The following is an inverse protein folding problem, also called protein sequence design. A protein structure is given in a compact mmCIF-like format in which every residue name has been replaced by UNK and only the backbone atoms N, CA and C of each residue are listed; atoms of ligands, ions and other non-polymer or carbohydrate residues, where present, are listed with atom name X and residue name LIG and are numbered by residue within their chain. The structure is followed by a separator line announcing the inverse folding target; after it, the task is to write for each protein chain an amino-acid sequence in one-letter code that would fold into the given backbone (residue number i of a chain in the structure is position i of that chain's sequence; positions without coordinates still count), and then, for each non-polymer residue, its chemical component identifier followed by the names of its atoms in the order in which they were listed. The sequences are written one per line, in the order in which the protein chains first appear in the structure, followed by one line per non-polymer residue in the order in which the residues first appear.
data_IF_642215179073
#
_entry.id   IF_642215179073
#
_cell.length_a   1.000
_cell.length_b   1.000
_cell.length_c   1.000
_cell.angle_alpha   90.00
_cell.angle_beta   90.00
_cell.angle_gamma   90.00
#
_symmetry.space_group_name_H-M   'P 1'
#
loop_
_entity.id
_entity.type
_entity.pdbx_description
1 polymer ?
#
# COMPACT_ATOMS: atom_id res chain seq x y z
N UNK A 1 -22.32 2.09 -9.15
CA UNK A 1 -21.76 0.09 -8.82
C UNK A 1 -20.48 0.37 -7.95
N UNK A 2 -20.46 -0.52 -7.48
CA UNK A 2 -19.49 -1.16 -5.99
C UNK A 2 -18.98 -2.35 -6.47
N UNK A 3 -17.76 -2.43 -5.84
CA UNK A 3 -16.91 -3.80 -5.69
C UNK A 3 -16.63 -4.13 -4.10
N UNK A 4 -17.29 -5.29 -4.45
CA UNK A 4 -17.32 -5.56 -2.89
C UNK A 4 -15.93 -6.83 -2.35
N UNK A 5 -15.09 -6.50 -2.10
CA UNK A 5 -14.25 -7.68 -1.65
C UNK A 5 -14.17 -8.31 0.22
N UNK A 6 -14.17 -9.34 0.11
CA UNK A 6 -14.15 -9.51 1.34
C UNK A 6 -12.68 -10.46 1.84
N UNK A 7 -12.47 -10.75 3.17
CA UNK A 7 -11.07 -11.44 3.34
C UNK A 7 -10.17 -10.49 3.01
N UNK A 8 -10.46 -9.30 3.38
CA UNK A 8 -8.88 -8.59 3.18
C UNK A 8 -8.21 -8.36 4.30
N UNK A 9 -6.86 -8.09 4.41
CA UNK A 9 -6.09 -7.97 5.28
C UNK A 9 -6.37 -7.03 6.31
N UNK A 10 -6.83 -7.61 7.75
CA UNK A 10 -6.90 -6.41 8.96
C UNK A 10 -6.15 -5.31 8.91
N UNK A 11 -4.78 -5.11 8.56
CA UNK A 11 -3.49 -4.72 8.46
C UNK A 11 -3.43 -3.37 7.38
N UNK A 12 -4.65 -3.36 6.46
CA UNK A 12 -4.97 -2.33 5.40
C UNK A 12 -5.38 -1.53 5.81
N UNK A 13 -4.96 -0.14 6.33
CA UNK A 13 -5.73 1.23 6.44
C UNK A 13 -6.21 2.17 5.09
N UNK A 14 -7.42 2.77 5.60
CA UNK A 14 -8.06 3.30 4.61
C UNK A 14 -6.78 4.35 3.80
N UNK A 15 -5.59 4.58 4.14
CA UNK A 15 -4.94 5.43 3.73
C UNK A 15 -3.76 4.51 2.35
N UNK A 16 -3.60 3.19 3.13
CA UNK A 16 -3.15 2.24 1.96
C UNK A 16 -3.64 2.40 0.92
N UNK A 17 -5.01 1.81 1.32
CA UNK A 17 -5.93 0.76 -0.18
C UNK A 17 -6.12 2.77 -0.58
N UNK A 18 -6.06 4.04 -0.44
CA UNK A 18 -6.05 4.82 -1.48
C UNK A 18 -4.86 4.56 -2.42
N UNK A 19 -4.04 4.63 -1.69
CA UNK A 19 -2.27 4.79 -2.17
C UNK A 19 -2.39 3.47 -3.32
N UNK A 20 -2.97 2.29 -3.00
CA UNK A 20 -2.52 1.10 -3.76
C UNK A 20 -3.79 1.43 -5.43
N UNK A 21 -4.57 2.18 -5.06
CA UNK A 21 -5.87 2.23 -6.01
C UNK A 21 -5.42 2.86 -6.69
N UNK A 22 -4.73 4.02 -6.40
CA UNK A 22 -4.11 5.51 -6.98
C UNK A 22 -3.34 4.93 -8.26
N UNK A 23 -2.24 4.11 -7.59
CA UNK A 23 -0.91 3.60 -7.89
C UNK A 23 -1.22 2.57 -9.17
N UNK A 24 -2.65 1.80 -8.94
CA UNK A 24 -3.19 0.90 -9.93
C UNK A 24 -4.16 2.02 -11.06
N UNK A 25 -4.04 3.11 -11.13
CA UNK A 25 -5.02 3.70 -11.76
C UNK A 25 -6.47 3.77 -11.78
N UNK A 26 -7.05 2.77 -10.58
CA UNK A 26 -8.55 2.53 -10.16
C UNK A 26 -8.80 3.72 -9.96
N UNK A 27 -9.78 4.48 -10.58
CA UNK A 27 -11.09 5.16 -10.60
C UNK A 27 -12.63 5.27 -9.28
N UNK A 28 -12.13 5.36 -8.50
CA UNK A 28 -13.01 5.10 -7.43
C UNK A 28 -13.78 6.72 -6.70
N UNK A 29 -15.28 6.82 -6.45
CA UNK A 29 -16.32 7.59 -5.76
C UNK A 29 -15.96 7.53 -4.39
N UNK A 30 -15.98 6.34 -4.13
CA UNK A 30 -16.06 6.10 -2.31
C UNK A 30 -15.32 5.12 -1.56
N UNK A 31 -14.93 4.80 -0.94
CA UNK A 31 -14.27 3.78 -0.03
C UNK A 31 -15.10 3.73 1.33
N UNK A 32 -15.42 2.52 1.79
CA UNK A 32 -15.95 1.93 2.87
C UNK A 32 -15.08 0.67 3.19
N UNK A 33 -14.54 0.81 4.61
CA UNK A 33 -13.78 -0.92 5.05
C UNK A 33 -14.46 -0.58 6.56
N UNK A 34 -14.84 -1.93 6.36
CA UNK A 34 -15.38 -2.45 7.83
C UNK A 34 -15.22 -4.04 8.11
N UNK A 35 -14.52 -4.01 9.49
CA UNK A 35 -14.35 -5.18 10.14
C UNK A 35 -16.02 -6.05 10.65
N UNK A 36 -15.73 -7.30 10.58
CA UNK A 36 -16.83 -7.75 11.08
C UNK A 36 -16.33 -8.30 12.54
N UNK A 37 -17.03 -7.91 13.53
CA UNK A 37 -16.75 -8.20 14.99
C UNK A 37 -16.56 -9.73 15.37
N UNK A 38 -18.26 -10.60 14.90
CA UNK A 38 -18.44 -11.42 14.68
C UNK A 38 -17.40 -12.60 14.21
N UNK A 39 -16.91 -12.66 12.73
CA UNK A 39 -16.17 -13.18 11.63
C UNK A 39 -14.54 -12.83 11.72
N UNK A 40 -14.36 -11.70 12.48
CA UNK A 40 -13.19 -10.76 12.03
C UNK A 40 -12.60 -10.64 10.46
N UNK A 41 -13.51 -10.80 9.55
CA UNK A 41 -13.50 -10.49 8.51
C UNK A 41 -13.28 -9.37 8.08
N UNK A 42 -12.51 -8.70 7.38
CA UNK A 42 -12.89 -7.93 6.99
C UNK A 42 -13.09 -7.61 5.41
N UNK A 43 -14.13 -6.44 5.21
CA UNK A 43 -14.77 -6.14 3.56
C UNK A 43 -14.30 -5.00 3.44
N UNK A 44 -13.59 -4.46 2.48
CA UNK A 44 -14.17 -3.32 1.44
C UNK A 44 -14.91 -3.36 0.56
N UNK A 45 -15.50 -2.31 0.53
CA UNK A 45 -16.69 -1.51 -0.60
C UNK A 45 -16.19 -0.30 -1.24
N UNK A 46 -16.02 -0.39 -2.29
CA UNK A 46 -15.32 0.57 -3.94
C UNK A 46 -16.51 1.11 -4.15
N UNK A 47 -16.81 2.24 -4.67
CA UNK A 47 -17.58 2.46 -5.27
C UNK A 47 -16.57 3.14 -6.26
N UNK A 48 -16.94 3.05 -7.58
CA UNK A 48 -16.43 2.99 -8.68
C UNK A 48 -17.19 3.81 -9.25
N UNK A 49 -16.42 4.55 -10.32
CA UNK A 49 -16.60 6.16 -10.51
C UNK A 49 -17.22 5.58 -12.13
N UNK A 50 -15.79 4.70 -12.90
CA UNK A 50 -16.09 4.50 -14.31
C UNK A 50 -16.49 2.99 -14.80
N UNK A 51 -18.30 3.00 -14.86
CA UNK A 51 -18.90 1.85 -14.70
C UNK A 51 -18.37 0.82 -16.24
N UNK A 52 -18.11 1.07 -16.80
CA UNK A 52 -17.14 0.30 -18.10
C UNK A 52 -15.81 -0.34 -17.75
N UNK A 53 -15.17 0.13 -16.62
CA UNK A 53 -14.33 -0.52 -16.30
C UNK A 53 -14.00 -1.74 -14.93
N UNK A 54 -15.89 -1.72 -15.13
CA UNK A 54 -15.94 -2.72 -13.35
C UNK A 54 -15.69 -3.90 -13.62
N UNK A 55 -15.68 -4.82 -14.37
CA UNK A 55 -14.90 -5.97 -14.46
C UNK A 55 -13.39 -6.19 -14.18
N UNK A 56 -12.94 -5.58 -14.96
CA UNK A 56 -11.30 -5.17 -15.37
C UNK A 56 -10.77 -4.89 -13.67
N UNK A 57 -11.55 -4.51 -13.00
CA UNK A 57 -11.34 -3.55 -11.71
C UNK A 57 -11.84 -4.55 -10.98
N UNK A 58 -12.84 -5.33 -11.18
CA UNK A 58 -12.99 -6.46 -9.75
C UNK A 58 -11.66 -7.51 -9.80
N UNK A 59 -11.54 -7.61 -10.98
CA UNK A 59 -10.24 -8.63 -11.50
C UNK A 59 -9.02 -8.38 -10.95
N UNK A 60 -8.63 -7.15 -10.90
CA UNK A 60 -7.58 -6.38 -10.47
C UNK A 60 -7.78 -6.28 -9.00
N UNK A 61 -8.26 -6.10 -8.40
CA UNK A 61 -8.37 -6.05 -6.71
C UNK A 61 -8.39 -7.11 -6.49
N UNK A 62 -8.72 -7.83 -6.70
CA UNK A 62 -8.70 -9.34 -6.34
C UNK A 62 -7.80 -10.20 -6.02
N UNK A 63 -6.40 -9.10 -6.51
CA UNK A 63 -5.34 -9.49 -5.62
C UNK A 63 -4.34 -8.73 -4.86
N UNK A 64 -4.93 -7.52 -5.10
CA UNK A 64 -4.11 -6.53 -4.35
C UNK A 64 -4.65 -5.99 -2.69
N UNK A 65 -5.47 -6.98 -2.38
CA UNK A 65 -5.24 -6.64 -1.02
C UNK A 65 -5.02 -7.94 0.06
N UNK A 66 -4.26 -9.09 -0.38
CA UNK A 66 -4.33 -10.17 -0.09
C UNK A 66 -2.93 -9.95 1.31
N UNK A 67 -2.63 -10.49 1.90
CA UNK A 67 -1.58 -10.63 2.51
C UNK A 67 -0.07 -10.73 1.82
N UNK A 68 -0.04 -11.43 1.46
CA UNK A 68 0.50 -11.51 0.26
C UNK A 68 1.51 -9.86 -0.41
N UNK A 69 -0.12 -9.58 -0.90
CA UNK A 69 0.93 -8.35 -1.54
C UNK A 69 1.02 -7.08 -0.13
N UNK A 70 0.50 -7.42 0.83
CA UNK A 70 0.59 -6.47 2.22
C UNK A 70 2.45 -6.82 2.10
N UNK A 71 2.70 -7.59 2.53
CA UNK A 71 4.09 -7.60 2.57
C UNK A 71 5.09 -7.35 1.42
N UNK A 72 5.05 -7.24 0.34
CA UNK A 72 5.46 -6.78 -0.43
C UNK A 72 5.31 -5.41 -0.58
N UNK A 73 4.83 -4.93 -0.20
CA UNK A 73 4.62 -3.02 -0.12
C UNK A 73 5.22 -2.66 1.09
N UNK A 74 4.94 -3.52 2.04
CA UNK A 74 6.31 -3.04 3.34
C UNK A 74 7.45 -3.72 2.87
N UNK A 75 7.83 -4.54 2.23
CA UNK A 75 9.36 -4.68 1.77
C UNK A 75 10.36 -3.56 0.83
N UNK A 76 8.93 -3.20 -0.11
CA UNK A 76 9.30 -2.52 -0.78
C UNK A 76 9.89 -0.41 0.39
N UNK A 77 8.69 -0.50 1.14
CA UNK A 77 9.19 0.43 1.99
C UNK A 77 10.34 1.08 2.76
N UNK A 78 10.68 -0.61 3.33
CA UNK A 78 12.09 -0.73 4.31
C UNK A 78 13.14 -0.71 2.91
N UNK A 79 13.12 -1.19 2.01
CA UNK A 79 14.30 -1.04 1.05
C UNK A 79 14.17 0.55 0.46
N UNK A 80 13.24 1.32 0.78
CA UNK A 80 13.78 2.71 -0.07
C UNK A 80 14.46 3.18 1.11
N UNK A 81 14.25 3.14 2.22
CA UNK A 81 14.46 3.98 3.68
C UNK A 81 15.18 3.47 4.22
N UNK A 82 16.20 2.44 3.85
CA UNK A 82 17.84 1.84 3.93
C UNK A 82 18.97 2.18 2.81
N UNK A 83 18.49 3.07 1.90
CA UNK A 83 19.27 3.96 0.90
C UNK A 83 19.76 4.91 0.90
N UNK A 84 19.62 5.46 2.01
CA UNK A 84 19.88 6.82 2.17
C UNK A 84 20.49 7.10 3.69
N UNK A 85 21.41 6.23 3.97
CA UNK A 85 21.81 6.30 4.78
C UNK A 85 23.36 5.19 4.46
N UNK A 86 23.60 5.97 3.49
CA UNK A 86 25.03 4.68 3.18
C UNK A 86 26.14 5.91 2.51
N UNK A 87 26.14 6.93 2.53
CA UNK A 87 27.06 7.95 1.64
C UNK A 87 27.96 9.23 2.41
N UNK A 88 27.84 9.35 3.79
CA UNK A 88 28.16 10.48 4.15
C UNK A 88 29.39 10.26 5.06
N UNK A 89 30.38 8.80 5.24
CA UNK A 89 31.08 8.57 5.71
C UNK A 89 32.31 8.34 5.55
N UNK A 90 33.19 8.84 4.10
CA UNK A 90 33.64 8.95 3.82
C UNK A 90 35.00 10.28 3.67
N UNK A 91 34.46 11.32 4.05
CA UNK A 91 35.10 12.91 4.34
C UNK A 91 35.35 12.92 5.77
N UNK A 92 34.54 12.46 6.93
CA UNK A 92 34.89 12.69 8.25
C UNK A 92 36.17 11.84 8.56
N UNK A 93 37.12 10.83 8.14
CA UNK A 93 38.00 10.85 8.58
C UNK A 93 39.14 11.14 7.99
N UNK A 94 39.59 12.61 7.37
CA UNK A 94 40.75 13.08 6.84
C UNK A 94 41.13 14.04 7.74
N UNK A 95 39.89 14.54 8.42
CA UNK A 95 39.95 15.89 9.28
C UNK A 95 40.73 16.25 9.91
N UNK A 96 40.89 14.76 10.75
CA UNK A 96 41.47 14.46 12.04
C UNK A 96 42.90 14.47 11.90
N UNK A 97 43.88 14.61 11.05
CA UNK A 97 45.91 14.74 10.76
C UNK A 97 45.81 15.84 10.49
N UNK A 98 45.32 16.68 11.04
CA UNK A 98 46.26 18.20 10.93
C UNK A 98 45.76 19.44 11.46
N UNK A 99 45.90 18.59 13.25
CA UNK A 99 46.55 19.73 14.18
C UNK A 99 47.48 18.76 14.82
N UNK A 100 48.65 19.92 14.31
CA UNK A 100 50.26 20.33 14.69
C UNK A 100 50.50 19.24 16.34
#
# INVERSE_FOLDING_TARGET
HEIKCRNIDERFTIRNIKDILRQHRISFTAINFSTSSTTQECTLHLGIKDISKLETYEVQIKTLFTSEHYQQIKYKVHHRTGRHCRENNYYRLRASNNRK
#
